data_IF_558743419609
#
_entry.id   IF_558743419609
#
_cell.length_a   1.000
_cell.length_b   1.000
_cell.length_c   1.000
_cell.angle_alpha   90.00
_cell.angle_beta   90.00
_cell.angle_gamma   90.00
#
_symmetry.space_group_name_H-M   'P 1'
#
loop_
_entity.id
_entity.type
_entity.pdbx_description
1 polymer ?
#
# COMPACT_ATOMS: atom_id res chain seq x y z
N UNK A 1 -34.43 12.88 59.60
CA UNK A 1 -33.73 11.18 58.78
C UNK A 1 -34.46 11.74 57.36
N UNK A 2 -34.75 11.64 56.60
CA UNK A 2 -34.97 11.47 55.34
C UNK A 2 -34.17 12.74 54.12
N UNK A 3 -33.89 13.68 54.47
CA UNK A 3 -32.93 14.61 54.01
C UNK A 3 -31.36 13.85 53.70
N UNK A 4 -31.06 12.68 54.73
CA UNK A 4 -29.66 12.45 53.89
C UNK A 4 -29.43 11.37 53.16
N UNK A 5 -30.57 10.96 52.46
CA UNK A 5 -30.25 9.49 52.26
C UNK A 5 -30.52 10.09 50.70
N UNK A 6 -31.13 11.36 50.36
CA UNK A 6 -31.53 11.70 49.09
C UNK A 6 -30.27 12.06 48.03
N UNK A 7 -29.58 12.92 49.14
CA UNK A 7 -27.93 13.25 48.80
C UNK A 7 -26.85 12.20 48.37
N UNK A 8 -27.45 11.16 48.91
CA UNK A 8 -26.36 9.76 48.83
C UNK A 8 -26.40 9.11 47.35
N UNK A 9 -27.60 9.55 47.04
CA UNK A 9 -28.17 8.93 45.68
C UNK A 9 -27.86 9.40 44.49
N UNK A 10 -27.97 10.90 44.62
CA UNK A 10 -27.72 11.73 43.76
C UNK A 10 -26.44 11.71 43.09
N UNK A 11 -25.17 11.55 44.16
CA UNK A 11 -23.66 11.59 44.55
C UNK A 11 -23.34 9.95 43.48
N UNK A 12 -24.13 8.86 44.30
CA UNK A 12 -23.29 8.00 43.34
C UNK A 12 -23.83 7.89 41.64
N UNK A 13 -24.91 8.67 41.77
CA UNK A 13 -25.51 8.54 40.13
C UNK A 13 -24.80 9.22 39.51
N UNK A 14 -23.93 10.35 39.88
CA UNK A 14 -23.17 11.46 39.04
C UNK A 14 -21.93 10.86 39.34
N UNK A 15 -21.11 9.47 40.30
CA UNK A 15 -20.64 8.92 39.96
C UNK A 15 -20.35 7.67 39.16
N UNK A 16 -21.30 7.00 38.88
CA UNK A 16 -21.57 5.78 37.59
C UNK A 16 -21.61 6.70 36.00
N UNK A 17 -22.16 7.72 35.93
CA UNK A 17 -21.93 8.41 35.23
C UNK A 17 -21.07 8.25 34.35
N UNK A 18 -20.23 9.21 35.32
CA UNK A 18 -18.20 9.75 34.85
C UNK A 18 -17.56 8.57 34.45
N UNK A 19 -18.36 7.47 34.92
CA UNK A 19 -17.52 5.74 34.81
C UNK A 19 -18.08 5.29 33.92
N UNK A 20 -19.09 5.13 33.64
CA UNK A 20 -19.65 4.68 31.92
C UNK A 20 -19.19 5.66 30.99
N UNK A 21 -19.02 6.79 30.69
CA UNK A 21 -18.55 7.74 29.79
C UNK A 21 -16.92 7.49 29.28
N UNK A 22 -16.13 7.13 30.91
CA UNK A 22 -14.72 6.57 30.24
C UNK A 22 -14.63 5.16 29.79
N UNK A 23 -15.37 4.37 30.30
CA UNK A 23 -15.02 3.22 29.79
C UNK A 23 -15.95 3.54 28.35
N UNK A 24 -16.80 4.06 27.63
CA UNK A 24 -17.53 4.37 26.34
C UNK A 24 -15.88 5.04 25.45
N UNK A 25 -14.84 5.66 25.81
CA UNK A 25 -13.62 6.28 25.43
C UNK A 25 -12.55 5.34 25.29
N UNK A 26 -12.48 4.38 25.60
CA UNK A 26 -11.82 2.70 26.01
C UNK A 26 -12.34 2.31 24.44
N UNK A 27 -13.37 2.08 24.42
CA UNK A 27 -13.68 1.25 22.81
C UNK A 27 -13.51 2.23 21.48
N UNK A 28 -13.49 3.45 21.85
CA UNK A 28 -12.63 4.33 20.44
C UNK A 28 -12.16 2.86 19.81
N UNK A 29 -12.18 2.51 18.29
CA UNK A 29 -11.29 1.49 17.85
C UNK A 29 -9.99 2.45 17.72
N UNK A 30 -8.88 2.21 18.41
CA UNK A 30 -7.75 2.79 18.12
C UNK A 30 -7.48 3.17 16.36
N UNK A 31 -7.26 4.48 16.22
CA UNK A 31 -6.82 4.69 14.61
C UNK A 31 -6.51 3.10 14.07
N UNK A 32 -7.15 2.84 12.62
CA UNK A 32 -6.39 2.05 12.18
C UNK A 32 -5.00 2.32 11.89
N UNK A 33 -4.12 1.46 12.08
CA UNK A 33 -2.36 1.51 11.46
C UNK A 33 -2.47 2.11 10.28
N UNK A 34 -1.59 3.23 9.98
CA UNK A 34 -1.09 3.71 8.51
C UNK A 34 -0.98 2.62 7.06
N UNK A 35 -1.78 1.70 6.95
CA UNK A 35 -1.73 0.27 5.73
C UNK A 35 -2.51 -0.61 6.05
N UNK A 36 -3.37 -0.52 7.20
CA UNK A 36 -4.30 -1.33 7.31
C UNK A 36 -4.11 -3.12 7.37
N UNK A 37 -5.41 -3.31 6.21
CA UNK A 37 -4.81 -5.00 5.98
C UNK A 37 -3.70 -4.91 4.91
N UNK A 38 -3.50 -3.74 4.61
CA UNK A 38 -2.13 -4.43 3.10
C UNK A 38 -0.71 -4.34 3.82
N UNK A 39 -0.77 -3.99 4.88
CA UNK A 39 0.94 -4.19 5.80
C UNK A 39 1.71 -3.77 5.00
N UNK A 40 2.92 -4.40 4.81
CA UNK A 40 4.39 -3.79 4.37
C UNK A 40 4.27 -3.03 2.69
N UNK A 41 3.32 -3.66 2.30
CA UNK A 41 2.91 -2.84 0.66
C UNK A 41 2.48 -1.25 1.02
N UNK A 42 1.88 -0.76 2.03
CA UNK A 42 1.17 1.04 2.16
C UNK A 42 3.01 1.62 1.43
N UNK A 43 2.66 2.64 0.93
CA UNK A 43 2.99 3.72 0.16
C UNK A 43 4.04 3.69 -1.05
N UNK A 44 5.14 4.44 -1.02
CA UNK A 44 5.68 4.61 -2.22
C UNK A 44 7.13 3.73 -2.50
N UNK A 45 7.46 2.82 -3.38
CA UNK A 45 8.02 1.79 -3.82
C UNK A 45 9.06 2.74 -5.17
N UNK A 46 10.32 2.76 -4.90
CA UNK A 46 10.99 3.03 -6.02
C UNK A 46 11.48 1.30 -6.90
N UNK A 47 10.64 1.48 -8.28
CA UNK A 47 11.78 0.34 -9.22
C UNK A 47 12.95 0.49 -9.02
N UNK A 48 13.76 -0.14 -8.47
CA UNK A 48 15.67 0.23 -8.10
C UNK A 48 15.94 -0.72 -9.16
N UNK A 49 15.39 -2.27 -9.56
CA UNK A 49 15.83 -2.48 -10.71
C UNK A 49 15.55 -3.32 -11.58
N UNK A 50 15.33 -3.05 -12.90
CA UNK A 50 14.86 -4.29 -14.13
C UNK A 50 15.77 -5.24 -14.42
N UNK A 51 15.62 -6.83 -14.53
CA UNK A 51 16.13 -7.68 -15.05
C UNK A 51 14.85 -8.22 -16.30
N UNK A 52 15.41 -8.37 -17.54
CA UNK A 52 14.96 -9.13 -18.07
C UNK A 52 16.04 -10.91 -18.75
N UNK A 53 15.21 -11.78 -18.54
CA UNK A 53 15.60 -12.81 -18.76
C UNK A 53 17.19 -13.01 -17.68
N UNK A 54 17.35 -12.56 -16.77
CA UNK A 54 18.26 -12.29 -16.19
C UNK A 54 19.71 -10.95 -16.24
N UNK A 55 19.30 -10.09 -17.57
CA UNK A 55 20.30 -9.46 -17.34
C UNK A 55 19.67 -7.94 -16.97
N UNK A 56 19.94 -7.17 -16.06
CA UNK A 56 19.53 -5.94 -15.72
C UNK A 56 19.78 -5.04 -16.74
N UNK A 57 18.24 -4.00 -16.71
CA UNK A 57 18.31 -3.11 -17.73
C UNK A 57 19.23 -2.06 -17.62
N UNK A 58 19.71 -0.74 -17.73
CA UNK A 58 20.19 0.19 -17.50
C UNK A 58 18.86 1.51 -16.96
N UNK A 59 19.38 2.17 -16.06
CA UNK A 59 18.36 2.83 -15.32
C UNK A 59 17.94 4.03 -16.39
N UNK A 60 17.22 4.29 -16.80
CA UNK A 60 16.91 5.27 -17.31
C UNK A 60 17.29 7.13 -17.15
N UNK A 61 17.78 7.57 -18.04
CA UNK A 61 18.07 9.32 -17.11
C UNK A 61 16.93 9.81 -17.47
N UNK A 62 17.23 10.82 -16.48
CA UNK A 62 16.80 11.96 -15.99
C UNK A 62 15.39 11.26 -15.39
N UNK A 63 14.50 10.55 -15.45
CA UNK A 63 13.41 9.99 -14.08
C UNK A 63 13.57 8.00 -13.70
N UNK A 64 12.89 7.53 -12.99
CA UNK A 64 12.97 6.50 -12.62
C UNK A 64 11.48 6.31 -12.38
N UNK A 65 11.12 4.65 -12.46
CA UNK A 65 9.64 4.95 -12.22
C UNK A 65 9.67 4.29 -10.38
N UNK A 66 8.36 4.56 -10.08
CA UNK A 66 7.85 4.70 -8.62
C UNK A 66 6.49 3.37 -8.85
N UNK A 67 6.09 2.51 -7.79
CA UNK A 67 5.01 2.27 -7.69
C UNK A 67 4.54 2.51 -6.27
N UNK A 68 3.05 2.95 -6.44
CA UNK A 68 2.49 3.01 -4.79
C UNK A 68 1.27 2.13 -4.65
N UNK A 69 1.19 1.79 -3.71
CA UNK A 69 0.08 1.15 -2.77
C UNK A 69 -0.49 1.71 -2.06
N UNK A 70 -2.01 1.90 -2.70
CA UNK A 70 -3.25 1.99 -0.88
C UNK A 70 -4.33 1.91 -1.29
N UNK A 71 -4.85 0.49 0.38
CA UNK A 71 -5.59 -0.45 -0.25
C UNK A 71 -5.69 -1.08 -1.03
N UNK A 72 -6.82 -1.27 -1.98
CA UNK A 72 -6.37 -1.87 -3.46
C UNK A 72 -6.01 -1.34 -4.24
N UNK A 73 -5.73 -0.20 -4.24
CA UNK A 73 -4.94 0.57 -5.56
C UNK A 73 -3.73 0.56 -5.71
N UNK A 74 -3.49 0.30 -6.71
CA UNK A 74 -1.97 0.17 -7.47
C UNK A 74 -1.74 1.30 -8.49
N UNK A 75 -0.78 2.43 -8.09
CA UNK A 75 -0.51 3.45 -9.15
C UNK A 75 1.00 3.48 -9.46
N UNK A 76 1.38 3.32 -10.53
CA UNK A 76 2.21 2.85 -11.65
C UNK A 76 2.85 4.48 -12.03
N UNK A 77 4.47 4.79 -11.83
CA UNK A 77 4.71 6.36 -11.75
C UNK A 77 5.84 6.38 -12.67
N UNK A 78 6.20 7.35 -13.51
CA UNK A 78 7.15 7.79 -13.78
C UNK A 78 7.49 9.13 -13.53
N UNK A 79 8.67 9.20 -12.81
CA UNK A 79 8.98 10.41 -11.67
C UNK A 79 10.21 11.01 -11.90
N UNK A 80 10.17 12.05 -12.13
CA UNK A 80 11.87 13.34 -12.32
C UNK A 80 12.53 12.80 -11.10
N UNK A 81 13.97 12.44 -11.14
CA UNK A 81 15.06 12.76 -10.15
C UNK A 81 14.53 13.66 -8.38
N UNK A 82 13.70 14.57 -9.09
CA UNK A 82 12.83 15.26 -8.20
C UNK A 82 11.81 14.50 -7.00
N UNK A 83 11.46 13.39 -7.37
CA UNK A 83 10.31 12.68 -7.27
C UNK A 83 8.92 13.39 -7.81
N UNK A 84 9.05 14.18 -8.96
CA UNK A 84 7.56 15.09 -9.49
C UNK A 84 6.94 13.73 -10.39
N UNK A 85 5.79 13.50 -10.11
CA UNK A 85 5.66 12.59 -11.10
C UNK A 85 4.46 13.36 -12.02
N UNK A 86 5.36 13.21 -13.33
CA UNK A 86 4.34 13.65 -14.74
C UNK A 86 3.90 12.69 -15.55
N UNK A 87 4.48 10.96 -15.09
CA UNK A 87 3.11 9.91 -16.05
C UNK A 87 2.94 9.55 -15.25
N UNK A 88 1.82 8.70 -14.91
CA UNK A 88 1.12 8.18 -13.89
C UNK A 88 -0.02 7.56 -14.57
N UNK A 89 -0.87 5.79 -14.25
CA UNK A 89 -1.45 5.09 -14.59
C UNK A 89 -1.90 4.52 -12.86
N UNK A 90 -3.16 4.54 -12.99
CA UNK A 90 -4.22 4.24 -11.57
C UNK A 90 -4.49 2.37 -11.84
N UNK A 91 -4.82 1.34 -10.86
CA UNK A 91 -5.26 0.10 -11.52
C UNK A 91 -5.48 -0.28 -9.83
N UNK A 92 -5.76 -1.77 -9.94
CA UNK A 92 -6.12 -2.47 -8.57
C UNK A 92 -5.00 -3.53 -8.87
N UNK A 93 -4.82 -3.88 -7.34
CA UNK A 93 -3.93 -4.81 -6.69
C UNK A 93 -4.56 -5.97 -6.08
N UNK A 94 -4.29 -6.80 -6.11
CA UNK A 94 -4.09 -7.99 -5.25
C UNK A 94 -3.38 -8.96 -4.94
N UNK A 95 -3.36 -9.92 -3.88
CA UNK A 95 -2.15 -10.28 -3.71
C UNK A 95 -2.78 -11.86 -2.81
N UNK A 96 -2.63 -12.71 -3.26
CA UNK A 96 -2.94 -14.46 -2.88
C UNK A 96 -1.59 -15.56 -2.78
N UNK A 97 -0.93 -15.81 -1.48
CA UNK A 97 -0.07 -16.04 -0.91
C UNK A 97 1.24 -15.60 -1.64
N UNK A 98 2.04 -16.52 -2.63
CA UNK A 98 3.03 -15.78 -3.23
C UNK A 98 2.72 -15.27 -4.66
N UNK A 99 1.73 -14.97 -5.03
CA UNK A 99 0.90 -14.22 -6.06
C UNK A 99 0.67 -12.56 -6.42
N UNK A 100 1.33 -11.83 -6.80
CA UNK A 100 0.07 -10.72 -7.06
C UNK A 100 0.29 -10.36 -8.78
N UNK A 101 -1.71 -9.60 -8.32
CA UNK A 101 -1.60 -9.06 -9.63
C UNK A 101 -2.11 -7.91 -9.59
N UNK A 102 -1.49 -6.83 -10.69
CA UNK A 102 -1.77 -5.77 -10.96
C UNK A 102 -2.45 -5.67 -12.24
N UNK A 103 -3.65 -4.75 -12.47
CA UNK A 103 -4.57 -4.54 -13.73
C UNK A 103 -4.93 -2.70 -13.26
N UNK A 104 -4.19 -2.85 -14.73
CA UNK A 104 -4.67 -1.06 -14.73
C UNK A 104 -6.12 -0.82 -15.73
N UNK A 105 -6.48 0.42 -15.33
CA UNK A 105 -7.58 0.62 -16.10
C UNK A 105 -7.47 1.22 -17.47
N UNK A 106 -7.85 1.00 -18.21
CA UNK A 106 -8.29 1.66 -19.49
C UNK A 106 -8.08 3.43 -19.88
N UNK A 107 -8.60 3.53 -19.16
CA UNK A 107 -8.77 5.08 -19.08
C UNK A 107 -7.57 5.71 -18.67
N UNK A 108 -6.17 5.14 -17.61
CA UNK A 108 -5.55 5.82 -17.18
C UNK A 108 -4.37 5.47 -18.35
N UNK A 109 -4.66 4.80 -19.48
CA UNK A 109 -3.71 4.41 -20.61
C UNK A 109 -3.38 5.50 -21.26
N UNK A 110 -2.01 5.65 -22.20
CA UNK A 110 -1.31 4.49 -22.12
C UNK A 110 -0.15 4.55 -20.51
N UNK A 111 0.33 3.81 -20.23
CA UNK A 111 1.20 3.22 -19.16
C UNK A 111 2.08 4.17 -19.29
N UNK A 112 2.98 4.46 -17.77
CA UNK A 112 4.46 4.87 -17.88
C UNK A 112 4.80 3.69 -18.55
N UNK A 113 6.28 3.80 -19.03
CA UNK A 113 6.92 3.16 -19.83
C UNK A 113 7.88 2.07 -19.52
N UNK A 114 7.18 1.37 -18.15
CA UNK A 114 8.10 0.38 -17.39
C UNK A 114 7.91 -0.69 -18.37
N UNK A 115 9.98 -1.54 -18.79
CA UNK A 115 9.46 -2.42 -19.25
C UNK A 115 8.89 -3.87 -19.06
N UNK A 116 8.03 -4.64 -20.18
CA UNK A 116 7.27 -5.89 -19.19
C UNK A 116 6.26 -5.40 -18.76
N UNK A 117 5.83 -3.84 -18.40
CA UNK A 117 4.02 -4.14 -17.83
C UNK A 117 3.24 -3.88 -18.70
N UNK A 118 2.02 -4.29 -18.38
CA UNK A 118 0.96 -4.50 -19.83
C UNK A 118 -0.47 -3.95 -18.77
N UNK A 119 -1.60 -4.24 -19.31
CA UNK A 119 -2.30 -3.76 -18.82
C UNK A 119 -3.31 -4.61 -17.40
N UNK A 120 -3.05 -5.99 -17.86
CA UNK A 120 -2.91 -6.91 -16.82
C UNK A 120 -1.67 -7.77 -16.22
N UNK A 121 -1.35 -7.52 -15.20
CA UNK A 121 -0.04 -8.23 -15.03
C UNK A 121 0.12 -9.53 -13.98
N UNK A 122 0.12 -10.30 -14.06
CA UNK A 122 0.37 -11.52 -13.25
C UNK A 122 1.95 -11.52 -12.74
N UNK A 123 2.74 -11.29 -10.93
CA UNK A 123 3.71 -11.14 -10.80
C UNK A 123 3.83 -12.54 -9.68
N UNK A 124 4.88 -13.68 -9.80
CA UNK A 124 5.21 -14.49 -8.24
C UNK A 124 6.42 -13.55 -7.30
N UNK A 125 5.80 -13.48 -6.41
CA UNK A 125 6.41 -12.69 -5.66
C UNK A 125 8.32 -13.97 -5.00
N UNK A 126 9.33 -12.80 -5.06
CA UNK A 126 10.22 -13.80 -5.16
C UNK A 126 10.82 -13.48 -3.52
N UNK A 127 10.84 -12.40 -3.43
CA UNK A 127 11.06 -11.94 -2.22
C UNK A 127 10.10 -10.68 -1.36
N UNK A 128 9.91 -10.36 -0.23
CA UNK A 128 8.99 -9.55 0.17
C UNK A 128 9.72 -9.66 1.97
N UNK A 129 10.15 -8.39 1.64
CA UNK A 129 11.02 -7.49 3.19
C UNK A 129 10.44 -6.13 3.14
N UNK A 130 9.63 -5.66 4.46
CA UNK A 130 9.76 -4.29 4.68
C UNK A 130 10.26 -3.39 3.81
N UNK A 131 11.60 -3.25 3.58
CA UNK A 131 12.01 -2.30 2.34
C UNK A 131 12.78 -3.21 1.12
N UNK A 132 11.98 -4.00 0.89
CA UNK A 132 12.47 -4.85 -0.20
C UNK A 132 11.86 -6.08 -0.70
N UNK A 133 11.24 -5.48 -1.81
CA UNK A 133 10.36 -6.63 -2.62
C UNK A 133 10.99 -6.96 -4.11
N UNK A 134 10.96 -8.51 -4.44
CA UNK A 134 11.29 -8.90 -5.49
C UNK A 134 9.66 -9.39 -6.45
N UNK A 135 9.76 -9.05 -7.55
CA UNK A 135 8.73 -9.42 -8.38
C UNK A 135 8.90 -10.26 -9.62
N UNK A 136 8.03 -11.34 -9.76
CA UNK A 136 8.95 -11.84 -11.43
C UNK A 136 7.36 -12.24 -12.29
N UNK A 137 7.92 -11.58 -13.43
CA UNK A 137 6.62 -11.92 -13.96
C UNK A 137 7.21 -12.56 -15.14
N UNK A 138 6.32 -13.50 -16.26
CA UNK A 138 6.27 -14.55 -17.10
C UNK A 138 5.28 -13.87 -18.13
N UNK A 139 5.87 -13.40 -19.53
CA UNK A 139 4.97 -12.69 -20.52
C UNK A 139 4.72 -14.33 -21.40
N UNK A 140 3.33 -14.59 -22.13
CA UNK A 140 2.86 -14.78 -23.00
C UNK A 140 4.27 -15.28 -24.01
N UNK A 141 5.20 -14.65 -24.38
CA UNK A 141 6.45 -14.62 -25.17
C UNK A 141 7.42 -15.67 -24.31
N UNK A 142 7.32 -15.27 -23.36
CA UNK A 142 8.46 -16.63 -22.22
C UNK A 142 9.42 -15.64 -21.77
N UNK A 143 9.58 -14.36 -22.11
CA UNK A 143 10.08 -13.49 -21.79
C UNK A 143 10.16 -12.99 -19.91
N UNK A 144 11.20 -13.25 -19.12
CA UNK A 144 10.76 -13.00 -17.75
C UNK A 144 11.31 -11.91 -17.14
N UNK A 145 11.14 -11.43 -16.44
CA UNK A 145 10.68 -10.02 -15.88
C UNK A 145 11.25 -9.92 -14.29
N UNK A 146 11.70 -9.29 -13.65
CA UNK A 146 12.41 -9.11 -12.36
C UNK A 146 12.16 -8.03 -11.97
N UNK A 147 11.70 -7.22 -11.19
CA UNK A 147 11.70 -5.77 -10.60
C UNK A 147 12.01 -6.06 -9.04
N UNK A 148 13.22 -5.36 -9.00
CA UNK A 148 13.51 -5.11 -7.76
C UNK A 148 12.79 -3.63 -7.46
N UNK A 149 12.17 -3.91 -6.32
CA UNK A 149 11.03 -2.62 -5.32
C UNK A 149 11.54 -2.18 -3.96
N UNK A 150 12.30 -0.89 -4.05
CA UNK A 150 12.48 -0.61 -2.65
C UNK A 150 11.95 0.59 -2.03
N UNK A 151 11.40 0.30 -1.31
CA UNK A 151 10.83 1.10 -0.36
C UNK A 151 11.42 2.77 0.29
N UNK A 152 10.67 3.68 -0.59
CA UNK A 152 10.64 5.24 -0.19
C UNK A 152 10.31 5.42 1.20
N UNK A 153 11.27 6.29 1.65
CA UNK A 153 11.02 6.38 3.48
C UNK A 153 10.26 7.70 3.45
#
# INVERSE_FOLDING_TARGET
>A
MKHCVITYISAAKRRLGKAWMLALLMFLPSCVHNGGDIGIWFGTWNIAAVEVDGVQLPQPQGYHWAVNFQSQIVQLMQVTDRYDPYKMCFGNWTEDADQMQWRFGSETWPLPPLPGIEQDNQFTILEKRNNCVRLKKVTQAGVTYVYTLKKLV
#
